data_IF_944518031638
#
_entry.id   IF_944518031638
#
_cell.length_a   1.000
_cell.length_b   1.000
_cell.length_c   1.000
_cell.angle_alpha   90.00
_cell.angle_beta   90.00
_cell.angle_gamma   90.00
#
_symmetry.space_group_name_H-M   'P 1'
#
loop_
_entity.id
_entity.type
_entity.pdbx_description
1 polymer ?
#
# COMPACT_ATOMS: atom_id res chain seq x y z
N UNK A 1 11.78 -24.41 -24.03
CA UNK A 1 10.53 -23.81 -23.08
C UNK A 1 10.93 -24.72 -21.54
N UNK A 2 10.27 -23.92 -20.68
CA UNK A 2 10.33 -23.93 -19.41
C UNK A 2 8.89 -24.80 -19.09
N UNK A 3 8.50 -26.57 -18.26
CA UNK A 3 7.62 -26.82 -18.88
C UNK A 3 6.93 -26.42 -17.16
N UNK A 4 5.67 -25.70 -16.92
CA UNK A 4 4.85 -24.81 -16.16
C UNK A 4 3.68 -26.02 -15.27
N UNK A 5 3.13 -25.91 -14.83
CA UNK A 5 2.39 -26.61 -14.24
C UNK A 5 1.97 -26.32 -13.12
N UNK A 6 0.35 -26.41 -12.90
CA UNK A 6 -0.34 -25.61 -11.98
C UNK A 6 -0.57 -26.62 -11.29
N UNK A 7 -0.63 -26.11 -9.22
CA UNK A 7 -1.26 -27.22 -8.54
C UNK A 7 -1.89 -26.69 -7.76
N UNK A 8 -2.78 -26.95 -6.42
CA UNK A 8 -3.39 -26.79 -5.61
C UNK A 8 -2.62 -27.32 -4.70
N UNK A 9 -1.85 -26.46 -3.33
CA UNK A 9 -1.07 -27.13 -2.60
C UNK A 9 -1.94 -26.76 -1.47
N UNK A 10 -2.25 -27.92 -0.50
CA UNK A 10 -2.53 -27.73 0.88
C UNK A 10 -2.30 -27.20 2.01
N UNK A 11 -0.56 -27.66 1.53
CA UNK A 11 0.01 -26.51 2.81
C UNK A 11 1.10 -26.46 2.22
N UNK A 12 1.46 -24.95 1.90
CA UNK A 12 2.39 -24.73 1.52
C UNK A 12 3.32 -24.19 2.80
N UNK A 13 4.69 -23.79 2.13
CA UNK A 13 5.57 -23.01 3.59
C UNK A 13 5.52 -21.90 3.40
N UNK A 14 5.47 -21.44 4.66
CA UNK A 14 5.75 -19.72 4.68
C UNK A 14 6.63 -19.07 4.18
N UNK A 15 7.94 -19.88 3.97
CA UNK A 15 8.64 -19.22 2.77
C UNK A 15 8.47 -19.03 1.51
N UNK A 16 7.84 -20.01 1.25
CA UNK A 16 6.97 -20.29 -0.48
C UNK A 16 6.23 -19.14 -0.65
N UNK A 17 4.97 -19.14 0.67
CA UNK A 17 3.83 -17.84 0.41
C UNK A 17 4.90 -16.22 1.16
N UNK A 18 5.99 -16.29 1.76
CA UNK A 18 6.63 -15.16 1.84
C UNK A 18 7.23 -14.43 0.61
N UNK A 19 8.01 -15.61 -0.43
CA UNK A 19 8.37 -15.13 -1.46
C UNK A 19 7.41 -15.22 -2.65
N UNK A 20 6.62 -15.16 -2.55
CA UNK A 20 5.36 -15.32 -3.68
C UNK A 20 5.20 -13.82 -3.58
N UNK A 21 4.87 -13.59 -2.12
CA UNK A 21 4.16 -12.35 -1.77
C UNK A 21 4.99 -11.03 -2.00
N UNK A 22 6.26 -11.42 -1.54
CA UNK A 22 7.18 -10.31 -1.99
C UNK A 22 7.52 -9.86 -3.36
N UNK A 23 7.62 -11.09 -4.13
CA UNK A 23 7.50 -10.92 -6.01
C UNK A 23 6.60 -10.29 -6.63
N UNK A 24 5.09 -10.64 -5.81
CA UNK A 24 4.18 -9.99 -6.47
C UNK A 24 3.78 -8.35 -6.39
N UNK A 25 4.36 -8.10 -4.77
CA UNK A 25 4.12 -6.25 -4.15
C UNK A 25 5.55 -5.72 -5.33
N UNK A 26 6.73 -6.68 -5.27
CA UNK A 26 7.96 -5.61 -5.84
C UNK A 26 7.72 -5.60 -7.66
N UNK A 27 6.60 -6.84 -8.32
CA UNK A 27 6.15 -6.79 -9.66
C UNK A 27 5.37 -5.35 -9.58
N UNK A 28 4.18 -5.82 -8.87
CA UNK A 28 3.00 -4.89 -8.82
C UNK A 28 3.67 -3.23 -8.86
N UNK A 29 4.60 -2.56 -7.59
CA UNK A 29 5.34 -1.09 -7.63
C UNK A 29 6.18 -1.01 -8.88
N UNK A 30 6.36 -2.35 -9.55
CA UNK A 30 6.87 -1.68 -10.90
C UNK A 30 6.57 -1.59 -12.31
N UNK A 31 5.08 -2.04 -11.80
CA UNK A 31 3.96 -1.48 -13.25
C UNK A 31 3.39 -0.24 -12.94
N UNK A 32 2.64 -0.16 -11.41
CA UNK A 32 1.61 0.96 -11.10
C UNK A 32 2.62 1.99 -10.08
N UNK A 33 3.62 2.15 -9.76
CA UNK A 33 4.42 2.94 -9.21
C UNK A 33 4.54 2.49 -7.65
N UNK A 34 5.24 3.08 -7.02
CA UNK A 34 5.45 3.30 -5.73
C UNK A 34 4.05 3.42 -5.01
N UNK A 35 3.49 2.28 -3.47
CA UNK A 35 2.74 2.69 -2.46
C UNK A 35 2.61 3.76 -2.04
N UNK A 36 2.49 5.07 -2.64
CA UNK A 36 2.87 6.30 -1.78
C UNK A 36 1.09 6.72 -1.23
N UNK A 37 1.42 7.30 0.01
CA UNK A 37 0.11 8.09 0.37
C UNK A 37 1.16 9.31 0.97
N UNK A 38 -0.25 10.31 1.45
CA UNK A 38 0.41 11.93 1.45
C UNK A 38 -0.78 12.22 2.56
N UNK A 39 -0.11 12.44 3.73
CA UNK A 39 -1.17 13.13 5.06
C UNK A 39 -1.72 14.62 4.18
N UNK A 40 -3.08 14.32 4.66
CA UNK A 40 -3.85 15.77 4.64
C UNK A 40 -4.85 16.04 5.48
N UNK A 41 -4.92 17.19 5.96
CA UNK A 41 -5.57 17.69 6.95
C UNK A 41 -5.99 18.84 6.59
N UNK A 42 -7.55 19.65 7.55
CA UNK A 42 -7.96 20.34 7.64
C UNK A 42 -8.23 20.87 8.83
N UNK A 43 -8.08 22.15 9.46
CA UNK A 43 -7.72 22.74 10.76
C UNK A 43 -8.56 23.71 10.93
N UNK A 44 -9.70 23.62 11.63
CA UNK A 44 -9.69 24.94 12.64
C UNK A 44 -9.47 25.33 13.65
N UNK A 45 -8.81 26.88 13.14
CA UNK A 45 -8.04 27.85 14.23
C UNK A 45 -8.76 28.79 14.68
N UNK A 46 -8.32 28.76 16.29
CA UNK A 46 -8.51 29.93 16.86
C UNK A 46 -8.24 31.24 16.51
N UNK A 47 -8.20 32.53 17.01
CA UNK A 47 -7.20 33.55 17.15
C UNK A 47 -6.04 33.69 17.39
N UNK A 48 -5.67 32.61 18.05
CA UNK A 48 -4.24 32.79 18.73
C UNK A 48 -3.02 31.64 17.91
N UNK A 49 -4.24 31.10 17.16
CA UNK A 49 -3.35 29.73 15.84
C UNK A 49 -4.02 28.10 16.44
N UNK A 50 -4.54 28.11 17.73
CA UNK A 50 -4.17 26.97 17.93
C UNK A 50 -5.79 25.74 17.60
N UNK A 51 -5.30 25.23 17.28
CA UNK A 51 -6.47 24.19 16.38
C UNK A 51 -7.58 23.94 17.51
N UNK A 52 -8.74 24.24 17.37
CA UNK A 52 -9.50 23.73 18.27
C UNK A 52 -10.98 22.57 17.05
N UNK A 53 -10.24 21.97 16.04
CA UNK A 53 -10.87 21.32 15.62
C UNK A 53 -10.66 20.74 13.98
N UNK A 54 -11.20 19.78 13.44
CA UNK A 54 -10.53 19.48 12.24
C UNK A 54 -11.55 17.73 11.59
N UNK A 55 -10.49 17.94 10.72
CA UNK A 55 -10.71 16.40 9.71
C UNK A 55 -9.18 16.15 9.31
N UNK A 56 -8.59 14.76 9.39
CA UNK A 56 -7.29 14.32 8.67
C UNK A 56 -7.72 13.11 7.91
N UNK A 57 -7.01 13.15 7.13
CA UNK A 57 -7.01 11.81 6.52
C UNK A 57 -5.50 11.39 5.29
N UNK A 58 -6.08 10.74 4.23
CA UNK A 58 -4.56 10.48 3.57
C UNK A 58 -5.14 9.87 2.16
N UNK A 59 -4.21 10.69 1.22
CA UNK A 59 -4.75 10.63 -0.41
C UNK A 59 -3.26 9.23 -0.54
N UNK A 60 -3.72 8.13 -1.58
CA UNK A 60 -3.07 7.50 -2.30
C UNK A 60 -2.16 7.42 -3.47
N UNK A 61 -1.28 6.77 -4.02
CA UNK A 61 -1.24 6.71 -5.06
C UNK A 61 -1.26 7.94 -6.25
N UNK A 62 -1.06 8.85 -5.44
CA UNK A 62 -0.76 10.24 -6.52
C UNK A 62 -2.34 10.67 -6.90
N UNK A 63 -3.37 10.04 -6.93
CA UNK A 63 -4.40 10.40 -7.25
C UNK A 63 -4.74 12.00 -6.69
N UNK A 64 -4.10 13.24 -6.38
CA UNK A 64 -4.44 14.35 -6.15
C UNK A 64 -3.68 15.49 -6.23
#
# INVERSE_FOLDING_TARGET
>A
MRDLTIKVEDNPTKEDIRTFIKNLVDYNASQVGKNVSYPIAIFIRDSEGKIVGGLVGETYWEWM
#
